data_IF_888427121342
#
_entry.id   IF_888427121342
#
_cell.length_a   1.000
_cell.length_b   1.000
_cell.length_c   1.000
_cell.angle_alpha   90.00
_cell.angle_beta   90.00
_cell.angle_gamma   90.00
#
_symmetry.space_group_name_H-M   'P 1'
#
loop_
_entity.id
_entity.type
_entity.pdbx_description
1 polymer ?
#
# COMPACT_ATOMS: atom_id res chain seq x y z
N UNK A 1 -47.41 -8.17 -46.05
CA UNK A 1 -45.74 -7.46 -45.74
C UNK A 1 -45.58 -7.49 -44.42
N UNK A 2 -44.43 -8.18 -44.24
CA UNK A 2 -44.29 -8.34 -42.32
C UNK A 2 -43.11 -7.56 -42.22
N UNK A 3 -42.79 -5.89 -41.58
CA UNK A 3 -41.52 -5.75 -41.36
C UNK A 3 -40.59 -6.21 -40.45
N UNK A 4 -39.52 -6.42 -40.96
CA UNK A 4 -38.40 -6.81 -39.96
C UNK A 4 -37.54 -5.26 -39.33
N UNK A 5 -38.19 -5.65 -38.16
CA UNK A 5 -37.20 -4.21 -37.20
C UNK A 5 -35.63 -5.03 -37.07
N UNK A 6 -34.98 -4.56 -37.62
CA UNK A 6 -33.61 -4.79 -36.80
C UNK A 6 -32.75 -4.07 -35.84
N UNK A 7 -33.13 -4.51 -34.48
CA UNK A 7 -32.45 -3.89 -33.45
C UNK A 7 -30.72 -4.04 -33.67
N UNK A 8 -29.99 -2.61 -33.49
CA UNK A 8 -28.28 -2.55 -33.67
C UNK A 8 -28.29 -2.37 -32.22
N UNK A 9 -27.67 -3.33 -31.93
CA UNK A 9 -27.30 -3.51 -30.16
C UNK A 9 -25.92 -2.78 -30.21
N UNK A 10 -25.84 -1.48 -30.09
CA UNK A 10 -24.24 -1.36 -30.03
C UNK A 10 -23.22 -1.42 -28.50
N UNK A 11 -22.73 -2.43 -28.69
CA UNK A 11 -21.98 -2.78 -28.03
C UNK A 11 -20.55 -1.81 -27.34
N UNK A 12 -21.02 -1.05 -26.25
CA UNK A 12 -19.93 0.36 -25.73
C UNK A 12 -18.70 -0.93 -24.66
N UNK A 13 -18.00 -0.90 -25.59
CA UNK A 13 -16.51 -1.56 -24.78
C UNK A 13 -16.12 0.01 -24.05
N UNK A 14 -16.33 -0.77 -22.62
CA UNK A 14 -15.90 -0.22 -21.28
C UNK A 14 -14.16 -0.28 -21.55
N UNK A 15 -13.14 1.07 -22.16
CA UNK A 15 -11.98 0.89 -21.57
C UNK A 15 -11.36 1.11 -19.94
N UNK A 16 -11.44 0.07 -19.35
CA UNK A 16 -10.75 -0.21 -17.95
C UNK A 16 -9.43 0.71 -18.25
N UNK A 17 -9.32 1.51 -17.85
CA UNK A 17 -8.00 2.91 -17.75
C UNK A 17 -6.85 1.57 -16.48
N UNK A 18 -5.78 1.39 -16.79
CA UNK A 18 -5.25 0.47 -16.40
C UNK A 18 -3.86 1.47 -15.39
N UNK A 19 -4.36 0.73 -14.84
CA UNK A 19 -3.00 1.51 -13.72
C UNK A 19 -1.88 1.05 -14.42
N UNK A 20 -1.04 2.30 -14.41
CA UNK A 20 0.33 2.97 -15.05
C UNK A 20 1.14 1.96 -14.87
N UNK A 21 1.82 1.46 -15.99
CA UNK A 21 2.88 -0.02 -15.56
C UNK A 21 3.99 0.39 -15.37
N UNK A 22 5.11 0.02 -14.30
CA UNK A 22 6.38 0.29 -14.51
C UNK A 22 7.06 0.61 -15.72
N UNK A 23 7.78 1.88 -16.08
CA UNK A 23 8.65 2.18 -16.67
C UNK A 23 9.86 0.82 -17.22
N UNK A 24 9.56 0.69 -18.77
CA UNK A 24 10.79 0.19 -19.24
C UNK A 24 11.83 -0.02 -19.18
N UNK A 25 12.12 1.16 -19.33
CA UNK A 25 14.23 1.80 -18.85
C UNK A 25 14.54 1.74 -17.09
N UNK A 26 15.68 1.33 -17.12
CA UNK A 26 16.81 0.67 -16.28
C UNK A 26 16.09 1.92 -15.44
N UNK A 27 16.15 2.07 -14.09
CA UNK A 27 16.12 3.06 -12.65
C UNK A 27 17.61 3.84 -12.86
N UNK A 28 17.73 5.37 -12.55
CA UNK A 28 18.83 5.88 -12.09
C UNK A 28 19.61 5.37 -10.82
N UNK A 29 20.69 5.65 -10.56
CA UNK A 29 21.23 4.94 -9.90
C UNK A 29 20.61 5.07 -8.16
N UNK A 30 20.11 6.27 -7.88
CA UNK A 30 19.01 6.83 -6.54
C UNK A 30 17.87 5.81 -6.60
N UNK A 31 17.20 6.00 -7.64
CA UNK A 31 15.94 4.72 -7.30
C UNK A 31 16.09 3.71 -7.47
N UNK A 32 17.09 2.79 -8.49
CA UNK A 32 18.02 1.72 -7.92
C UNK A 32 17.82 0.73 -6.49
N UNK A 33 18.44 1.87 -5.38
CA UNK A 33 19.20 1.70 -3.97
C UNK A 33 17.68 1.99 -3.36
N UNK A 34 16.97 3.32 -3.70
CA UNK A 34 15.30 2.94 -3.28
C UNK A 34 14.91 1.19 -3.72
N UNK A 35 14.89 0.93 -5.01
CA UNK A 35 13.84 -0.24 -4.93
C UNK A 35 14.70 -1.17 -4.16
N UNK A 36 15.78 -1.19 -3.83
CA UNK A 36 16.50 -2.57 -3.09
C UNK A 36 16.39 -2.26 -1.46
N UNK A 37 15.92 -1.05 -0.90
CA UNK A 37 15.42 -0.87 0.40
C UNK A 37 14.22 -0.94 0.27
N UNK A 38 13.19 -0.42 -0.43
CA UNK A 38 12.01 -0.60 -1.06
C UNK A 38 11.86 -2.22 -0.99
N UNK A 39 12.11 -3.59 -1.39
CA UNK A 39 11.88 -4.69 -1.01
C UNK A 39 13.02 -5.27 -0.51
N UNK A 40 13.85 -4.62 0.76
CA UNK A 40 14.94 -5.77 1.59
C UNK A 40 14.26 -6.57 2.25
N UNK A 41 13.95 -7.65 1.91
CA UNK A 41 13.61 -8.89 2.61
C UNK A 41 14.65 -9.36 4.31
N UNK A 42 16.10 -8.74 4.21
CA UNK A 42 16.57 -8.69 5.54
C UNK A 42 15.75 -7.94 6.71
N UNK A 43 15.32 -6.74 6.17
CA UNK A 43 14.32 -5.40 6.79
C UNK A 43 13.12 -6.60 7.14
N UNK A 44 12.45 -6.79 8.42
CA UNK A 44 11.31 -7.20 8.49
C UNK A 44 10.11 -6.26 8.32
N UNK A 45 9.94 -5.45 8.61
CA UNK A 45 9.40 -3.95 7.97
C UNK A 45 9.32 -3.72 6.79
N UNK A 46 10.12 -3.77 6.01
CA UNK A 46 10.40 -3.23 4.51
C UNK A 46 9.19 -2.46 4.05
N UNK A 47 9.33 -1.54 2.95
CA UNK A 47 8.08 -1.20 3.00
C UNK A 47 7.24 -2.05 1.74
N UNK A 48 7.77 -3.11 0.99
CA UNK A 48 7.17 -3.93 0.15
C UNK A 48 6.28 -4.89 0.49
N UNK A 49 7.03 -5.15 1.81
CA UNK A 49 6.13 -6.31 2.26
C UNK A 49 4.38 -5.36 3.47
N UNK A 50 4.33 -4.45 2.90
CA UNK A 50 3.08 -3.93 3.43
C UNK A 50 2.58 -3.23 2.14
N UNK A 51 3.19 -2.54 1.31
CA UNK A 51 2.81 -1.81 0.79
C UNK A 51 2.77 -2.03 -1.22
N UNK A 52 1.85 -2.01 -1.96
CA UNK A 52 2.59 -1.90 -3.56
C UNK A 52 2.75 -0.90 -4.48
N UNK A 53 3.20 -0.89 -5.17
CA UNK A 53 3.66 0.13 -6.08
C UNK A 53 4.15 -0.54 -7.48
N UNK A 54 3.50 0.12 -8.16
CA UNK A 54 3.38 -0.20 -9.62
C UNK A 54 3.18 -1.61 -10.24
N UNK A 55 2.40 -2.22 -9.29
CA UNK A 55 1.67 -3.85 -8.91
C UNK A 55 2.89 -4.65 -9.04
N UNK A 56 3.67 -4.47 -8.01
CA UNK A 56 5.04 -4.98 -7.07
C UNK A 56 4.63 -4.66 -6.14
N UNK A 57 5.34 -5.69 -4.95
CA UNK A 57 4.70 -5.81 -2.86
C UNK A 57 3.78 -6.55 -2.75
N UNK A 58 3.24 -6.30 -1.90
CA UNK A 58 1.94 -6.60 -1.22
C UNK A 58 1.23 -5.83 -0.46
N UNK A 59 -0.37 -6.02 -0.84
CA UNK A 59 -1.59 -4.94 -0.40
C UNK A 59 -1.85 -5.61 0.55
N UNK A 60 -1.02 -5.03 1.54
CA UNK A 60 -1.59 -5.17 3.25
C UNK A 60 -2.34 -3.26 3.48
N UNK A 61 -1.18 -2.07 2.76
CA UNK A 61 -1.19 -1.24 2.91
C UNK A 61 -1.73 -0.56 1.58
N UNK A 62 -2.02 0.55 1.82
CA UNK A 62 -2.06 1.80 0.49
C UNK A 62 -1.30 1.45 -0.57
N UNK A 63 -1.86 0.89 -1.86
CA UNK A 63 -0.78 1.16 -2.97
C UNK A 63 -0.02 3.23 -3.02
N UNK A 64 1.23 3.08 -3.41
CA UNK A 64 2.31 3.74 -3.16
C UNK A 64 2.31 4.60 -4.43
N UNK A 65 1.78 4.28 -5.55
CA UNK A 65 1.94 5.03 -6.73
C UNK A 65 0.89 6.69 -6.57
N UNK A 66 0.12 6.86 -5.69
CA UNK A 66 -0.33 7.86 -5.64
C UNK A 66 0.70 8.67 -5.02
N UNK A 67 1.44 8.42 -4.35
CA UNK A 67 2.39 9.33 -3.17
C UNK A 67 3.62 10.35 -4.33
N UNK A 68 3.72 9.59 -5.37
CA UNK A 68 5.01 10.35 -6.31
C UNK A 68 4.66 11.26 -6.63
N UNK A 69 3.25 12.16 -6.22
CA UNK A 69 2.81 13.12 -6.97
C UNK A 69 3.08 14.40 -5.94
N UNK A 70 3.49 13.69 -4.57
CA UNK A 70 3.70 14.87 -3.72
C UNK A 70 5.21 14.73 -3.18
N UNK A 71 5.45 16.09 -2.83
CA UNK A 71 7.01 15.86 -2.77
C UNK A 71 7.49 15.43 -1.61
N UNK A 72 8.95 15.20 -1.13
CA UNK A 72 9.26 14.20 -0.47
C UNK A 72 9.26 14.73 0.66
N UNK A 73 9.51 15.75 1.39
CA UNK A 73 9.05 16.35 3.00
C UNK A 73 7.55 16.00 2.87
N UNK A 74 6.30 16.10 2.05
CA UNK A 74 5.29 15.29 2.37
C UNK A 74 4.88 14.03 2.75
N UNK A 75 5.96 12.47 1.84
CA UNK A 75 5.84 11.62 1.77
C UNK A 75 6.74 11.31 3.12
N UNK A 76 7.67 11.65 3.20
CA UNK A 76 8.07 11.77 4.98
C UNK A 76 7.31 11.73 5.92
N UNK A 77 6.47 13.26 6.09
CA UNK A 77 5.52 12.75 6.99
C UNK A 77 4.48 11.88 6.72
N UNK A 78 4.08 11.53 5.43
CA UNK A 78 2.85 10.33 5.65
C UNK A 78 3.56 9.20 6.13
N UNK A 79 4.84 8.90 6.02
CA UNK A 79 5.37 7.82 6.43
C UNK A 79 5.79 7.71 8.21
N UNK A 80 6.22 8.53 8.54
CA UNK A 80 5.99 9.29 10.01
C UNK A 80 4.88 9.87 10.69
N UNK A 81 3.70 9.48 10.44
CA UNK A 81 2.42 10.18 10.82
C UNK A 81 1.82 9.00 11.97
N UNK A 82 1.53 9.23 12.74
CA UNK A 82 1.01 9.17 14.02
C UNK A 82 -0.74 8.21 13.87
N UNK A 83 -1.39 8.59 12.73
CA UNK A 83 -2.78 8.48 12.49
C UNK A 83 -3.08 7.73 10.84
N UNK A 84 -3.14 6.40 10.84
CA UNK A 84 -3.52 6.02 9.85
C UNK A 84 -5.38 5.40 10.21
N UNK A 85 -5.96 6.37 9.04
CA UNK A 85 -7.39 6.13 9.03
C UNK A 85 -7.59 4.52 8.79
N UNK A 86 -6.15 3.39 8.10
CA UNK A 86 -6.71 2.17 7.50
C UNK A 86 -6.95 1.45 8.74
N UNK A 87 -5.83 1.21 9.92
CA UNK A 87 -5.90 0.43 10.92
C UNK A 87 -6.96 0.75 11.87
N UNK A 88 -7.75 -0.80 12.17
CA UNK A 88 -8.63 -0.70 13.63
C UNK A 88 -7.49 -1.41 14.41
N UNK A 89 -8.15 -1.65 15.87
CA UNK A 89 -8.37 -2.32 16.80
C UNK A 89 -9.16 -3.56 16.59
N UNK A 90 -8.86 -4.61 16.25
CA UNK A 90 -9.90 -5.74 16.32
C UNK A 90 -9.83 -6.74 17.86
N UNK A 91 -10.96 -6.50 18.39
CA UNK A 91 -11.47 -7.21 19.68
C UNK A 91 -11.98 -8.39 19.63
N UNK A 92 -11.79 -9.99 19.99
CA UNK A 92 -11.87 -10.88 19.90
C UNK A 92 -12.83 -11.22 21.00
N UNK A 93 -13.82 -11.83 21.35
CA UNK A 93 -14.38 -12.30 22.20
C UNK A 93 -13.99 -13.32 23.25
N UNK A 94 -12.93 -14.17 22.37
CA UNK A 94 -12.17 -14.75 23.87
C UNK A 94 -10.78 -13.72 24.44
N UNK A 95 -10.84 -12.06 24.52
CA UNK A 95 -10.09 -12.09 24.77
C UNK A 95 -8.66 -10.85 24.19
N UNK A 96 -8.76 -12.40 22.87
CA UNK A 96 -7.21 -11.21 22.94
C UNK A 96 -7.77 -10.19 21.71
N UNK A 97 -6.52 -9.26 21.36
CA UNK A 97 -6.94 -8.08 20.22
C UNK A 97 -5.51 -7.62 19.50
N UNK A 98 -5.53 -7.53 18.27
CA UNK A 98 -4.69 -6.52 17.58
C UNK A 98 -5.11 -5.61 16.47
N UNK A 99 -3.89 -5.31 16.50
CA UNK A 99 -4.20 -4.08 15.16
C UNK A 99 -4.48 -4.89 13.38
N UNK A 100 -5.46 -4.63 12.87
CA UNK A 100 -5.91 -5.31 12.09
C UNK A 100 -6.68 -3.99 10.82
N UNK A 101 -6.16 -4.74 9.89
CA UNK A 101 -6.38 -4.08 8.41
C UNK A 101 -7.19 -4.84 7.23
N UNK A 102 -8.35 -4.62 6.89
CA UNK A 102 -9.73 -5.22 6.44
C UNK A 102 -8.53 -5.49 5.68
N UNK A 103 -8.55 -7.26 4.44
CA UNK A 103 -7.92 -7.75 3.56
C UNK A 103 -8.31 -7.46 2.55
N UNK A 104 -9.80 -8.03 2.43
CA UNK A 104 -11.00 -8.20 1.72
C UNK A 104 -12.58 -7.79 1.96
N UNK A 105 -13.18 -7.63 1.02
CA UNK A 105 -14.88 -7.34 1.41
C UNK A 105 -15.45 -8.67 1.97
N UNK A 106 -16.47 -8.33 3.05
CA UNK A 106 -17.00 -9.34 3.83
C UNK A 106 -17.79 -10.51 3.00
N UNK A 107 -17.56 -11.65 3.61
CA UNK A 107 -17.77 -13.00 2.86
C UNK A 107 -19.28 -13.20 3.71
N UNK A 108 -20.44 -13.09 3.70
CA UNK A 108 -21.01 -14.19 4.08
C UNK A 108 -20.78 -13.68 5.47
N UNK A 109 -20.67 -14.74 6.35
CA UNK A 109 -19.99 -14.96 7.89
C UNK A 109 -19.06 -14.85 8.59
N UNK A 110 -18.23 -14.83 7.40
CA UNK A 110 -16.71 -14.48 7.67
C UNK A 110 -16.00 -13.34 7.11
N UNK A 111 -15.13 -12.59 7.73
CA UNK A 111 -14.19 -11.43 7.19
C UNK A 111 -13.09 -11.79 7.82
N UNK A 112 -11.85 -10.83 6.75
CA UNK A 112 -10.53 -11.52 6.60
C UNK A 112 -9.60 -9.94 6.82
N UNK A 113 -8.90 -10.03 7.60
CA UNK A 113 -7.55 -9.21 7.85
C UNK A 113 -6.18 -9.58 8.10
N UNK A 114 -6.00 -8.21 7.79
CA UNK A 114 -4.15 -8.47 7.87
C UNK A 114 -3.97 -8.15 9.80
N UNK A 115 -3.00 -9.01 10.31
CA UNK A 115 -2.61 -8.74 11.56
C UNK A 115 -1.54 -8.10 11.57
N UNK A 116 -1.07 -6.82 12.10
CA UNK A 116 -0.18 -5.97 12.14
C UNK A 116 0.82 -6.09 13.21
N UNK A 117 0.30 -6.93 14.19
CA UNK A 117 1.20 -7.52 14.86
C UNK A 117 2.29 -8.44 14.77
N UNK A 118 2.14 -9.32 13.42
CA UNK A 118 3.17 -9.68 13.17
C UNK A 118 3.79 -9.00 11.70
N UNK A 119 5.20 -9.71 11.73
CA UNK A 119 5.63 -9.01 10.45
C UNK A 119 6.62 -10.18 10.15
N UNK A 120 6.51 -10.43 8.38
CA UNK A 120 5.45 -9.53 7.67
C UNK A 120 3.85 -9.74 8.34
N UNK A 121 3.16 -8.88 7.78
CA UNK A 121 1.77 -9.02 8.41
C UNK A 121 0.94 -10.48 8.21
N UNK A 122 0.09 -10.90 9.19
CA UNK A 122 -0.62 -12.44 8.67
C UNK A 122 -2.00 -12.20 8.13
N UNK A 123 -2.57 -13.10 7.24
CA UNK A 123 -3.88 -12.57 7.14
C UNK A 123 -4.33 -13.25 7.82
N UNK A 124 -5.43 -13.42 8.62
CA UNK A 124 -6.16 -13.94 9.49
C UNK A 124 -8.13 -14.01 8.70
N UNK A 125 -8.36 -15.11 8.79
CA UNK A 125 -10.17 -15.67 8.34
C UNK A 125 -10.70 -15.67 9.88
N UNK A 126 -11.29 -14.88 10.10
CA UNK A 126 -12.44 -15.06 11.28
C UNK A 126 -13.95 -14.82 10.90
N UNK A 127 -14.54 -15.67 11.65
CA UNK A 127 -15.96 -15.74 11.76
C UNK A 127 -16.47 -14.35 12.46
N UNK A 128 -17.56 -13.81 12.01
CA UNK A 128 -18.01 -12.29 12.53
C UNK A 128 -18.50 -12.57 14.14
N UNK A 129 -18.93 -13.86 14.29
CA UNK A 129 -19.13 -14.25 15.64
C UNK A 129 -18.35 -14.24 16.79
N UNK A 130 -16.67 -14.19 16.38
CA UNK A 130 -15.94 -13.94 17.08
C UNK A 130 -15.24 -13.15 17.43
N UNK A 131 -15.55 -12.01 16.69
CA UNK A 131 -15.44 -10.43 17.07
C UNK A 131 -16.24 -9.99 18.40
N UNK A 132 -15.78 -9.26 18.95
CA UNK A 132 -16.40 -8.50 20.04
C UNK A 132 -17.06 -7.41 19.95
N UNK A 133 -15.76 -6.28 19.04
CA UNK A 133 -15.81 -5.27 18.22
C UNK A 133 -14.83 -4.67 17.31
N UNK A 134 -14.42 -3.68 16.67
CA UNK A 134 -13.59 -3.63 15.84
C UNK A 134 -13.70 -1.68 15.54
N UNK A 135 -12.66 -1.11 16.03
CA UNK A 135 -12.66 0.42 16.32
C UNK A 135 -11.53 0.74 16.04
N UNK A 136 -11.45 2.45 15.84
CA UNK A 136 -10.02 2.76 14.58
C UNK A 136 -8.93 2.76 15.99
N UNK A 137 -7.71 2.24 15.24
CA UNK A 137 -6.33 2.88 16.44
C UNK A 137 -5.95 3.61 15.99
N UNK A 138 -6.66 5.07 16.17
CA UNK A 138 -5.37 6.06 15.92
C UNK A 138 -3.87 6.25 16.84
N UNK A 139 -3.63 5.00 17.64
CA UNK A 139 -2.20 5.58 18.22
C UNK A 139 -1.44 4.42 17.16
N UNK A 140 -1.72 3.77 15.91
CA UNK A 140 -0.99 2.98 15.47
C UNK A 140 0.09 3.51 14.49
N UNK A 141 1.70 3.56 14.02
CA UNK A 141 2.29 3.58 13.65
C UNK A 141 2.91 2.97 12.96
N UNK A 142 4.01 3.01 11.76
CA UNK A 142 4.67 2.62 10.95
C UNK A 142 5.63 2.08 12.14
N UNK A 143 6.28 0.81 11.77
CA UNK A 143 7.08 0.10 12.02
C UNK A 143 8.69 0.31 12.27
N UNK A 144 9.62 1.07 13.54
CA UNK A 144 10.63 1.53 13.49
C UNK A 144 11.31 1.38 12.59
N UNK A 145 11.55 0.29 12.00
CA UNK A 145 12.55 -0.43 10.80
C UNK A 145 12.30 0.39 9.68
N UNK A 146 10.86 0.63 9.30
CA UNK A 146 10.86 1.30 8.15
C UNK A 146 10.58 2.94 8.05
N UNK A 147 9.85 3.30 10.07
CA UNK A 147 10.19 5.07 9.97
C UNK A 147 11.53 4.85 10.44
N UNK A 148 11.98 4.48 10.74
CA UNK A 148 13.70 4.93 11.49
C UNK A 148 14.40 4.58 10.18
N UNK A 149 14.33 4.69 8.63
CA UNK A 149 15.30 4.76 8.02
C UNK A 149 15.91 6.60 7.62
N UNK A 150 17.57 6.32 7.83
CA UNK A 150 18.21 7.91 7.12
C UNK A 150 17.57 8.79 6.19
N UNK A 151 17.80 9.78 6.18
CA UNK A 151 17.42 10.80 5.75
C UNK A 151 18.02 10.71 4.09
N UNK A 152 18.77 9.66 4.02
CA UNK A 152 19.27 9.59 2.52
C UNK A 152 18.58 7.98 2.13
N UNK A 153 18.47 7.18 2.95
CA UNK A 153 17.56 6.23 2.41
C UNK A 153 16.03 6.36 2.20
N UNK A 154 15.57 7.69 2.84
CA UNK A 154 14.24 8.20 2.40
C UNK A 154 14.05 8.54 1.09
N UNK A 155 15.04 9.04 1.19
CA UNK A 155 15.57 10.11 -0.11
C UNK A 155 15.56 8.97 -1.81
N UNK A 156 16.26 8.02 -1.17
CA UNK A 156 16.60 7.02 -2.67
C UNK A 156 15.29 5.86 -2.57
N UNK A 157 14.54 5.81 -1.46
CA UNK A 157 13.12 5.28 -1.40
C UNK A 157 12.08 6.04 -2.11
N UNK A 158 12.38 7.27 -2.12
CA UNK A 158 10.81 8.40 -2.70
C UNK A 158 11.47 8.31 -3.98
N UNK A 159 12.80 8.77 -4.64
CA UNK A 159 13.19 8.78 -6.01
C UNK A 159 12.69 7.02 -6.57
N UNK A 160 12.77 5.85 -5.81
CA UNK A 160 12.23 4.63 -6.58
C UNK A 160 10.64 4.99 -6.48
N UNK A 161 10.05 5.44 -5.94
CA UNK A 161 8.50 5.88 -6.08
C UNK A 161 8.06 6.41 -6.71
N UNK A 162 9.15 7.96 -7.48
CA UNK A 162 8.50 8.49 -8.24
C UNK A 162 9.00 7.90 -9.28
N UNK A 163 9.94 7.34 -9.49
CA UNK A 163 10.34 6.93 -10.93
C UNK A 163 9.64 5.78 -11.22
N UNK A 164 9.27 4.74 -10.03
CA UNK A 164 8.44 3.23 -10.55
C UNK A 164 6.69 4.02 -10.72
N UNK A 165 6.55 5.03 -10.41
CA UNK A 165 5.56 5.42 -10.76
C UNK A 165 4.97 6.14 -12.06
N UNK A 166 6.28 7.03 -12.49
CA UNK A 166 5.85 8.11 -12.99
C UNK A 166 7.08 8.55 -14.53
N UNK A 167 8.18 7.52 -14.11
CA UNK A 167 9.56 7.00 -15.00
C UNK A 167 10.35 8.91 -14.52
N UNK A 168 10.01 9.14 -13.32
CA UNK A 168 10.92 10.81 -12.88
C UNK A 168 12.27 10.08 -12.07
N UNK A 169 13.34 11.10 -13.33
CA UNK A 169 14.77 10.74 -13.09
C UNK A 169 15.00 11.98 -12.55
N UNK A 170 14.94 12.73 -12.02
CA UNK A 170 15.19 13.60 -11.08
C UNK A 170 16.13 13.39 -9.92
N UNK A 171 15.81 12.34 -9.47
CA UNK A 171 16.16 12.00 -7.74
C UNK A 171 15.93 13.02 -6.66
N UNK A 172 16.19 12.67 -6.00
CA UNK A 172 16.07 14.14 -4.34
C UNK A 172 16.61 13.73 -3.98
N UNK A 173 16.88 15.23 -3.34
CA UNK A 173 18.06 15.21 -2.14
C UNK A 173 17.46 15.24 -1.01
N UNK A 174 18.49 13.76 -0.09
CA UNK A 174 18.14 14.40 1.15
C UNK A 174 17.87 15.32 2.64
N UNK A 175 17.84 16.61 2.23
CA UNK A 175 17.33 17.58 2.90
C UNK A 175 16.03 17.85 2.71
N UNK A 176 15.69 17.11 1.38
CA UNK A 176 13.65 17.30 1.53
C UNK A 176 13.37 15.90 2.49
N UNK A 177 14.18 15.23 3.29
CA UNK A 177 13.14 14.28 4.26
C UNK A 177 13.86 14.19 5.44
N UNK A 178 14.50 15.34 6.00
CA UNK A 178 14.85 15.68 7.17
C UNK A 178 13.77 16.46 8.28
#
# INVERSE_FOLDING_TARGET
MKAICVLLVSAYSVMAAGAPAAPEAKPPAQAARGQAAFFDENVAAHCGGCHSLAQKGTAVGPDLTRLAHLNARAIVMAIRATRTQYVQWIKLKNGKEFPGMPAAKDEGTTVQYYDLSATPPALKKLEKSEIASVGDNASWKHPPESAGYTAQQLADVIAYIKWASYGDTKGVNPADTE
#
